data_IF_317458685372
#
_entry.id   IF_317458685372
#
_cell.length_a   1.000
_cell.length_b   1.000
_cell.length_c   1.000
_cell.angle_alpha   90.00
_cell.angle_beta   90.00
_cell.angle_gamma   90.00
#
_symmetry.space_group_name_H-M   'P 1'
#
loop_
_entity.id
_entity.type
_entity.pdbx_description
1 polymer ?
#
# COMPACT_ATOMS: atom_id res chain seq x y z
N UNK A 1 -6.00 -18.84 10.41
CA UNK A 1 -5.69 -17.40 10.60
C UNK A 1 -6.71 -16.44 9.94
N UNK A 2 -6.87 -15.53 10.67
CA UNK A 2 -7.85 -14.38 10.40
C UNK A 2 -6.81 -13.97 8.53
N UNK A 3 -7.87 -13.46 7.35
CA UNK A 3 -7.45 -13.21 6.80
C UNK A 3 -6.92 -11.78 6.64
N UNK A 4 -6.03 -11.31 6.16
CA UNK A 4 -5.61 -9.46 5.53
C UNK A 4 -6.20 -8.96 4.42
N UNK A 5 -6.99 -8.25 4.72
CA UNK A 5 -7.24 -7.30 3.64
C UNK A 5 -7.12 -6.18 3.64
N UNK A 6 -5.86 -5.68 2.46
CA UNK A 6 -5.68 -4.80 1.70
C UNK A 6 -6.26 -3.85 0.66
N UNK A 7 -6.86 -2.44 1.38
CA UNK A 7 -7.66 -1.70 1.08
C UNK A 7 -6.78 -0.63 0.23
N UNK A 8 -6.93 -0.49 -1.61
CA UNK A 8 -5.98 0.32 -1.63
C UNK A 8 -7.05 0.98 -2.77
N UNK A 9 -6.03 2.23 -3.13
CA UNK A 9 -6.67 3.46 -3.89
C UNK A 9 -7.56 2.92 -5.13
N UNK A 10 -9.08 2.87 -5.57
CA UNK A 10 -9.26 2.78 -7.05
C UNK A 10 -8.80 3.89 -7.90
N UNK A 11 -8.24 3.36 -9.75
CA UNK A 11 -8.26 4.29 -10.53
C UNK A 11 -8.93 5.06 -10.66
N UNK A 12 -9.13 5.67 -11.99
CA UNK A 12 -10.65 6.67 -12.40
C UNK A 12 -11.69 5.99 -12.90
N UNK A 13 -11.63 5.20 -12.97
CA UNK A 13 -13.19 3.63 -12.94
C UNK A 13 -13.76 3.59 -12.32
N UNK A 14 -12.79 3.91 -10.92
CA UNK A 14 -13.56 3.68 -9.72
C UNK A 14 -13.21 2.05 -9.32
N UNK A 15 -12.98 1.03 -9.86
CA UNK A 15 -13.01 -0.40 -9.84
C UNK A 15 -11.31 -0.72 -10.18
N UNK A 16 -10.43 -0.69 -10.96
CA UNK A 16 -8.90 -1.10 -11.09
C UNK A 16 -8.06 -0.38 -10.00
N UNK A 17 -6.96 -1.02 -10.18
CA UNK A 17 -6.30 -0.39 -9.46
C UNK A 17 -5.52 0.93 -9.94
N UNK A 18 -5.38 2.46 -8.48
CA UNK A 18 -5.44 3.34 -9.05
C UNK A 18 -3.63 3.55 -9.14
N UNK A 19 -2.75 3.98 -9.63
CA UNK A 19 -1.82 5.01 -9.45
C UNK A 19 -1.11 5.33 -8.63
N UNK A 20 -1.15 4.41 -7.04
CA UNK A 20 -1.26 4.92 -5.68
C UNK A 20 0.18 4.10 -5.39
N UNK A 21 1.60 4.66 -5.41
CA UNK A 21 2.90 3.82 -5.22
C UNK A 21 2.91 3.65 -3.49
N UNK A 22 2.53 3.78 -2.71
CA UNK A 22 2.36 3.66 -1.14
C UNK A 22 1.24 2.38 -1.20
N UNK A 23 0.23 2.41 -2.03
CA UNK A 23 -0.69 1.77 -1.82
C UNK A 23 0.10 -0.18 -2.27
N UNK A 24 0.83 0.74 -3.89
CA UNK A 24 1.80 -0.33 -4.63
C UNK A 24 3.05 -1.01 -3.40
N UNK A 25 3.44 -0.28 -2.58
CA UNK A 25 4.60 -1.13 -1.91
C UNK A 25 3.99 -1.79 -0.97
N UNK A 26 3.19 -1.82 -0.49
CA UNK A 26 2.46 -2.73 0.21
C UNK A 26 1.46 -3.44 0.33
N UNK A 27 1.40 -3.64 -0.94
CA UNK A 27 0.88 -4.69 -1.87
C UNK A 27 2.10 -5.72 -2.73
N UNK A 28 2.87 -5.52 -2.77
CA UNK A 28 4.24 -6.37 -3.16
C UNK A 28 5.01 -6.94 -2.19
N UNK A 29 4.90 -6.25 -0.97
CA UNK A 29 5.07 -6.39 0.57
C UNK A 29 4.28 -7.50 0.58
N UNK A 30 3.03 -7.68 0.62
CA UNK A 30 2.38 -8.79 1.21
C UNK A 30 2.64 -10.05 0.25
N UNK A 31 2.69 -9.92 -1.58
CA UNK A 31 2.85 -10.92 -2.63
C UNK A 31 4.33 -11.37 -1.95
N UNK A 32 5.35 -10.71 -1.77
CA UNK A 32 6.46 -11.08 -1.57
C UNK A 32 6.77 -12.26 -0.20
N UNK A 33 5.85 -11.98 0.36
CA UNK A 33 5.24 -12.43 1.98
C UNK A 33 4.84 -14.09 1.93
N UNK A 34 3.56 -13.60 0.94
CA UNK A 34 2.51 -14.76 1.39
C UNK A 34 3.43 -15.81 0.31
N UNK A 35 4.16 -15.75 -0.75
CA UNK A 35 4.44 -16.50 -1.81
C UNK A 35 5.89 -17.17 -1.10
N UNK A 36 6.22 -17.10 -0.10
CA UNK A 36 7.45 -17.90 0.82
C UNK A 36 6.83 -19.08 1.45
N UNK A 37 7.59 -19.79 1.15
CA UNK A 37 6.82 -21.19 1.47
C UNK A 37 6.42 -21.40 3.34
N UNK A 38 7.81 -20.85 3.86
CA UNK A 38 7.41 -20.99 5.25
C UNK A 38 6.62 -19.51 6.14
N UNK A 39 5.54 -19.00 5.43
CA UNK A 39 4.74 -17.67 5.19
C UNK A 39 3.41 -18.26 5.74
N UNK A 40 2.88 -17.78 6.72
CA UNK A 40 1.46 -18.30 6.75
C UNK A 40 0.49 -17.24 5.96
N UNK A 41 1.32 -16.23 6.22
CA UNK A 41 0.36 -14.86 5.29
C UNK A 41 -0.87 -15.26 4.13
N UNK A 42 -2.09 -14.79 4.37
CA UNK A 42 -2.83 -14.62 3.30
C UNK A 42 -3.64 -13.08 3.23
N UNK A 43 -3.66 -12.91 2.03
CA UNK A 43 -4.33 -11.89 1.73
C UNK A 43 -5.31 -12.00 0.68
N UNK A 44 -6.08 -10.69 0.78
CA UNK A 44 -7.48 -10.17 -0.59
C UNK A 44 -6.86 -8.66 -0.50
N UNK A 45 -6.92 -8.29 -1.76
CA UNK A 45 -7.07 -6.85 -2.14
C UNK A 45 -8.34 -6.65 -2.74
N UNK A 46 -8.78 -5.04 -2.11
CA UNK A 46 -10.08 -4.70 -2.18
C UNK A 46 -9.80 -3.08 -2.59
N UNK A 47 -10.34 -2.71 -3.62
CA UNK A 47 -10.15 -1.18 -4.35
C UNK A 47 -11.49 -0.46 -3.31
N UNK A 48 -11.24 0.97 -3.47
CA UNK A 48 -11.86 1.67 -2.88
C UNK A 48 -11.73 3.06 -3.92
N UNK A 49 -13.37 3.27 -4.15
CA UNK A 49 -13.25 4.71 -4.66
C UNK A 49 -13.92 5.53 -3.59
N UNK A 50 -12.87 6.74 -3.31
CA UNK A 50 -12.81 7.23 -2.00
C UNK A 50 -14.13 7.65 -2.01
N UNK A 51 -14.53 9.03 -3.43
CA UNK A 51 -15.49 9.40 -3.24
C UNK A 51 -16.91 8.76 -2.98
N UNK A 52 -17.04 8.01 -3.17
CA UNK A 52 -18.19 6.72 -3.11
C UNK A 52 -17.76 5.46 -2.30
N UNK A 53 -17.15 5.68 -0.96
CA UNK A 53 -16.38 4.26 -0.51
C UNK A 53 -17.66 3.37 -0.07
N UNK A 54 -17.40 1.72 -0.59
CA UNK A 54 -18.71 1.07 -0.15
C UNK A 54 -18.73 0.70 1.35
N UNK A 55 -19.84 0.33 1.72
CA UNK A 55 -20.54 0.01 3.02
C UNK A 55 -19.47 -0.64 4.35
N UNK A 56 -18.89 -1.61 3.57
CA UNK A 56 -17.81 -2.38 4.37
C UNK A 56 -16.67 -1.78 4.34
N UNK A 57 -16.35 -0.58 3.56
CA UNK A 57 -15.02 0.24 4.01
C UNK A 57 -15.38 1.06 5.19
N UNK A 58 -16.58 1.61 5.30
CA UNK A 58 -17.10 2.99 6.23
C UNK A 58 -17.57 1.86 7.48
N UNK A 59 -18.11 0.71 7.64
CA UNK A 59 -18.31 0.12 8.39
C UNK A 59 -17.36 -0.32 9.58
N UNK A 60 -15.61 -0.61 8.95
CA UNK A 60 -14.72 -0.72 9.15
C UNK A 60 -14.01 0.80 9.60
N UNK A 61 -14.58 1.19 9.41
CA UNK A 61 -14.05 2.74 9.91
C UNK A 61 -13.26 3.10 9.23
N UNK A 62 -12.78 3.26 8.62
CA UNK A 62 -11.82 3.13 7.25
C UNK A 62 -12.33 4.65 6.21
N UNK A 63 -11.08 5.56 6.56
CA UNK A 63 -11.90 6.73 5.56
C UNK A 63 -10.78 7.02 4.35
N UNK A 64 -9.41 6.69 4.64
CA UNK A 64 -8.67 6.52 3.18
C UNK A 64 -7.70 5.09 2.77
N UNK A 65 -7.26 5.07 1.26
CA UNK A 65 -6.56 4.42 1.07
C UNK A 65 -4.95 4.57 1.26
N UNK A 66 -4.21 3.94 1.23
CA UNK A 66 -4.13 2.72 1.80
C UNK A 66 -4.35 2.25 3.38
N UNK A 67 -5.16 1.20 3.26
CA UNK A 67 -5.74 0.67 4.71
C UNK A 67 -5.62 -0.79 4.59
N UNK A 68 -4.72 -1.63 6.03
CA UNK A 68 -4.83 -2.69 6.22
C UNK A 68 -5.84 -3.09 7.39
N UNK A 69 -6.80 -3.94 7.05
CA UNK A 69 -7.66 -4.63 8.26
C UNK A 69 -7.38 -6.49 8.19
N UNK A 70 -7.04 -6.35 9.21
CA UNK A 70 -6.48 -8.31 9.59
C UNK A 70 -8.11 -8.26 10.63
N UNK A 71 -8.82 -9.66 10.17
CA UNK A 71 -9.48 -9.86 11.26
C UNK A 71 -11.08 -8.69 11.30
N UNK A 72 -11.68 -8.53 12.52
CA UNK A 72 -12.36 -7.69 13.02
C UNK A 72 -11.98 -6.53 13.78
N UNK A 73 -10.89 -6.66 14.19
CA UNK A 73 -10.40 -5.64 15.82
C UNK A 73 -9.38 -5.08 15.24
N UNK A 74 -8.27 -5.32 13.77
CA UNK A 74 -7.46 -4.59 13.67
C UNK A 74 -7.50 -3.56 11.87
N UNK A 75 -7.22 -2.21 12.52
CA UNK A 75 -7.46 -1.25 11.44
C UNK A 75 -6.71 -0.66 11.19
N UNK A 76 -5.58 -0.52 9.95
CA UNK A 76 -4.24 0.29 10.47
C UNK A 76 -4.90 1.19 8.48
N UNK A 77 -3.96 2.78 8.72
CA UNK A 77 -4.60 3.67 7.78
C UNK A 77 -2.86 4.28 7.67
N UNK A 78 -1.95 4.43 8.32
CA UNK A 78 -0.52 4.63 8.06
C UNK A 78 0.09 4.07 7.83
N UNK A 79 0.91 3.69 6.70
CA UNK A 79 2.00 3.55 5.52
C UNK A 79 2.95 2.60 6.56
N UNK A 80 3.72 3.60 7.23
CA UNK A 80 4.58 3.05 8.32
C UNK A 80 4.12 1.90 9.34
N UNK A 81 3.10 2.05 10.00
CA UNK A 81 2.05 1.62 10.97
C UNK A 81 1.96 0.06 10.19
N UNK A 82 1.63 0.20 8.90
CA UNK A 82 1.37 -1.12 8.44
C UNK A 82 2.20 -1.72 8.00
N UNK A 83 3.37 -1.36 7.54
CA UNK A 83 4.48 -2.08 7.05
C UNK A 83 4.90 -2.24 8.21
N UNK A 84 5.58 -1.93 9.46
CA UNK A 84 6.05 -2.33 10.86
C UNK A 84 5.05 -3.21 11.48
N UNK A 85 3.51 -3.27 11.54
CA UNK A 85 2.89 -4.44 11.83
C UNK A 85 3.02 -5.78 10.50
N UNK A 86 3.18 -5.35 9.54
CA UNK A 86 3.48 -7.20 8.67
C UNK A 86 4.58 -7.89 8.89
N UNK A 87 5.60 -7.21 8.89
CA UNK A 87 6.99 -7.41 9.44
C UNK A 87 6.89 -7.79 10.57
N UNK A 88 6.46 -7.18 11.74
CA UNK A 88 6.06 -8.29 13.32
C UNK A 88 5.29 -9.35 13.25
N UNK A 89 4.07 -9.48 12.08
CA UNK A 89 3.25 -10.96 12.31
C UNK A 89 3.74 -12.00 11.36
N UNK A 90 4.35 -11.08 9.93
CA UNK A 90 4.80 -12.06 8.95
C UNK A 90 6.73 -11.43 8.70
N UNK A 91 7.16 -12.05 9.72
CA UNK A 91 8.55 -12.02 9.63
C UNK A 91 9.44 -12.80 8.67
N UNK A 92 8.56 -13.38 8.03
CA UNK A 92 9.89 -14.29 6.69
C UNK A 92 8.93 -14.42 5.36
N UNK A 93 9.25 -13.73 4.57
CA UNK A 93 11.03 -13.28 4.56
C UNK A 93 11.09 -12.39 5.13
N UNK A 94 12.29 -11.65 5.39
CA UNK A 94 13.04 -10.57 6.10
C UNK A 94 13.08 -9.64 4.60
N UNK A 95 12.20 -8.13 4.46
CA UNK A 95 12.31 -7.76 3.68
C UNK A 95 12.93 -6.37 4.04
N UNK A 96 13.67 -6.50 4.70
CA UNK A 96 14.80 -5.15 5.46
C UNK A 96 16.20 -5.22 4.94
N UNK A 97 16.55 -3.93 3.90
CA UNK A 97 17.49 -3.34 3.45
C UNK A 97 18.04 -2.50 4.08
N UNK A 98 19.35 -2.57 4.58
CA UNK A 98 20.09 -1.77 5.37
C UNK A 98 21.21 -1.11 4.24
N UNK A 99 20.90 -1.05 3.21
CA UNK A 99 21.61 -0.55 2.18
C UNK A 99 21.02 0.76 2.03
N UNK A 100 21.37 2.09 2.49
CA UNK A 100 20.91 3.47 2.21
C UNK A 100 21.33 3.74 1.39
N UNK A 101 22.49 3.47 0.33
CA UNK A 101 22.50 3.90 -1.20
C UNK A 101 21.47 3.54 -1.87
N UNK A 102 20.52 2.24 -1.33
CA UNK A 102 19.34 1.81 -2.27
C UNK A 102 18.15 2.84 -2.26
N UNK A 103 18.28 3.27 -0.58
CA UNK A 103 17.12 3.77 -0.46
C UNK A 103 17.31 5.07 -1.48
N UNK A 104 18.44 5.77 -0.84
CA UNK A 104 19.07 7.02 -1.58
C UNK A 104 18.58 7.29 -3.34
N UNK A 105 18.85 6.19 -3.44
CA UNK A 105 19.10 6.06 -5.20
C UNK A 105 17.69 6.53 -5.65
N UNK A 106 16.73 5.21 -5.31
CA UNK A 106 15.04 5.25 -5.58
C UNK A 106 14.27 6.83 -5.23
N UNK A 107 14.99 7.53 -3.73
CA UNK A 107 14.37 8.55 -3.26
C UNK A 107 14.84 9.74 -4.29
N UNK A 108 16.16 9.97 -4.84
CA UNK A 108 16.57 10.81 -5.66
C UNK A 108 15.86 10.82 -7.02
N UNK A 109 15.76 10.06 -7.48
CA UNK A 109 15.22 9.35 -8.78
C UNK A 109 13.78 9.85 -8.81
N UNK A 110 13.27 9.10 -7.79
CA UNK A 110 11.36 9.99 -8.12
C UNK A 110 11.40 11.23 -7.37
N UNK A 111 12.21 11.87 -7.00
CA UNK A 111 12.32 13.54 -6.78
C UNK A 111 12.58 14.37 -7.87
N UNK A 112 13.50 13.78 -8.48
CA UNK A 112 14.23 14.58 -9.89
C UNK A 112 13.32 14.19 -10.85
N UNK A 113 12.24 13.25 -10.79
CA UNK A 113 11.23 12.96 -12.00
C UNK A 113 10.24 13.92 -11.64
N UNK A 114 9.76 13.99 -9.97
CA UNK A 114 8.40 14.79 -9.86
C UNK A 114 8.82 15.96 -9.97
N UNK A 115 10.18 16.61 -10.04
CA UNK A 115 10.20 18.19 -10.19
C UNK A 115 10.25 18.43 -11.85
N UNK A 116 10.67 17.47 -12.25
CA UNK A 116 11.03 17.42 -13.98
C UNK A 116 9.49 17.61 -14.81
N UNK A 117 8.37 16.69 -14.16
CA UNK A 117 7.51 17.20 -14.52
C UNK A 117 6.54 17.58 -14.40
N UNK A 118 6.39 18.50 -13.74
CA UNK A 118 5.89 19.66 -12.26
C UNK A 118 6.49 20.84 -13.33
N UNK A 119 7.87 21.28 -13.63
CA UNK A 119 8.56 21.94 -14.60
C UNK A 119 7.77 22.13 -16.21
N UNK A 120 7.62 20.70 -16.62
CA UNK A 120 7.24 20.95 -17.58
C UNK A 120 5.73 21.25 -17.82
N UNK A 121 4.96 20.95 -16.89
CA UNK A 121 3.83 21.70 -16.70
C UNK A 121 3.17 22.99 -16.47
N UNK A 122 3.77 23.92 -17.49
CA UNK A 122 3.79 25.23 -17.39
C UNK A 122 2.24 25.67 -18.66
N UNK A 123 1.51 25.06 -19.39
CA UNK A 123 0.78 25.16 -20.24
C UNK A 123 -0.77 26.06 -19.60
N UNK A 124 -0.96 26.74 -20.05
CA UNK A 124 -1.83 27.63 -19.97
C UNK A 124 -3.11 26.54 -19.41
N UNK A 125 -3.95 27.26 -18.19
CA UNK A 125 -5.21 26.14 -18.28
C UNK A 125 -6.77 27.07 -19.29
#
# INVERSE_FOLDING_TARGET
MEPIVLWVKAGSDGIRLGGDPLCHQIFMILIEKSLHPDSDLMFSVKTVNEAKPPAEFREAGLRHAPALQHGNDLILSHQDEIIDYIDRNFPIPSLKCECSAASDATANLFRSFAFFIKEVNTDPK
#
